data_IF_515829795413
#
_entry.id   IF_515829795413
#
_cell.length_a   1.000
_cell.length_b   1.000
_cell.length_c   1.000
_cell.angle_alpha   90.00
_cell.angle_beta   90.00
_cell.angle_gamma   90.00
#
_symmetry.space_group_name_H-M   'P 1'
#
loop_
_entity.id
_entity.type
_entity.pdbx_description
1 polymer ?
#
# COMPACT_ATOMS: atom_id res chain seq x y z
N UNK A 1 -19.49 -25.27 -18.46
CA UNK A 1 -18.94 -23.52 -18.08
C UNK A 1 -19.33 -23.44 -16.75
N UNK A 2 -19.03 -22.65 -15.61
CA UNK A 2 -19.42 -22.45 -14.45
C UNK A 2 -20.23 -21.62 -14.30
N UNK A 3 -21.52 -21.61 -13.67
CA UNK A 3 -22.27 -20.69 -13.63
C UNK A 3 -22.24 -19.43 -12.65
N UNK A 4 -20.76 -19.05 -12.25
CA UNK A 4 -20.14 -17.93 -11.72
C UNK A 4 -20.14 -16.92 -12.39
N UNK A 5 -19.57 -16.94 -13.32
CA UNK A 5 -19.51 -15.48 -14.49
C UNK A 5 -19.89 -14.75 -15.20
N UNK A 6 -21.12 -15.21 -14.63
CA UNK A 6 -22.51 -14.52 -15.45
C UNK A 6 -22.57 -12.68 -15.83
N UNK A 7 -21.21 -12.24 -14.96
CA UNK A 7 -21.30 -10.65 -15.48
C UNK A 7 -20.12 -10.04 -16.12
N UNK A 8 -19.17 -10.92 -16.34
CA UNK A 8 -18.03 -10.76 -17.05
C UNK A 8 -18.39 -10.35 -18.52
N UNK A 9 -19.06 -11.15 -19.07
CA UNK A 9 -19.29 -10.81 -20.25
C UNK A 9 -20.06 -9.56 -20.58
N UNK A 10 -20.75 -9.23 -19.62
CA UNK A 10 -22.23 -8.07 -20.04
C UNK A 10 -20.87 -6.86 -19.59
N UNK A 11 -19.75 -6.66 -18.96
CA UNK A 11 -18.87 -5.54 -18.48
C UNK A 11 -17.70 -5.90 -19.63
N UNK A 12 -17.56 -7.24 -20.00
CA UNK A 12 -16.54 -7.33 -21.46
C UNK A 12 -17.06 -6.69 -22.23
N UNK A 13 -18.35 -6.40 -22.66
CA UNK A 13 -19.47 -5.86 -23.96
C UNK A 13 -19.47 -4.23 -23.60
N UNK A 14 -19.57 -3.69 -22.44
CA UNK A 14 -19.79 -2.50 -22.27
C UNK A 14 -18.55 -1.90 -22.38
N UNK A 15 -16.85 -2.86 -22.13
CA UNK A 15 -15.56 -2.34 -22.65
C UNK A 15 -15.08 -1.94 -23.86
N UNK A 16 -15.94 -2.34 -24.77
CA UNK A 16 -15.49 -2.25 -26.20
C UNK A 16 -16.14 -1.45 -26.88
N UNK A 17 -17.11 -1.30 -26.16
CA UNK A 17 -18.29 0.43 -27.26
C UNK A 17 -17.24 1.43 -26.96
N UNK A 18 -17.58 2.41 -28.34
CA UNK A 18 -17.06 3.52 -28.56
C UNK A 18 -17.61 4.24 -27.27
N UNK A 19 -18.48 4.38 -26.52
CA UNK A 19 -19.06 5.03 -25.46
C UNK A 19 -18.95 4.49 -24.42
N UNK A 20 -17.80 4.08 -23.95
CA UNK A 20 -17.50 3.16 -22.40
C UNK A 20 -18.45 3.76 -21.52
N UNK A 21 -18.46 5.15 -20.96
CA UNK A 21 -19.04 5.30 -19.81
C UNK A 21 -20.61 4.93 -20.15
N UNK A 22 -21.23 5.38 -21.01
CA UNK A 22 -22.70 5.00 -20.88
C UNK A 22 -22.80 3.47 -20.88
N UNK A 23 -21.85 2.73 -21.68
CA UNK A 23 -22.02 1.17 -21.77
C UNK A 23 -21.74 1.04 -20.38
N UNK A 24 -20.80 1.25 -19.48
CA UNK A 24 -20.59 0.66 -17.90
C UNK A 24 -21.72 1.03 -17.02
N UNK A 25 -22.12 1.84 -16.97
CA UNK A 25 -23.86 2.67 -16.61
C UNK A 25 -25.07 1.66 -17.22
N UNK A 26 -24.62 1.41 -17.81
CA UNK A 26 -26.05 0.58 -18.43
C UNK A 26 -25.76 -1.27 -18.32
N UNK A 27 -24.93 -0.97 -18.20
CA UNK A 27 -23.83 -2.80 -18.37
C UNK A 27 -24.50 -2.69 -16.31
N UNK A 28 -24.43 -1.77 -15.31
CA UNK A 28 -24.08 -1.51 -13.66
C UNK A 28 -25.45 -1.78 -13.59
N UNK A 29 -26.27 -1.30 -14.11
CA UNK A 29 -27.59 -1.44 -14.19
C UNK A 29 -28.73 -2.65 -14.35
N UNK A 30 -27.95 -3.00 -15.61
CA UNK A 30 -27.82 -4.93 -15.97
C UNK A 30 -28.08 -5.77 -14.55
N UNK A 31 -26.71 -5.58 -14.44
CA UNK A 31 -26.21 -6.37 -13.84
C UNK A 31 -26.90 -6.60 -12.16
N UNK A 32 -27.53 -5.17 -11.45
CA UNK A 32 -28.25 -5.09 -10.34
C UNK A 32 -29.72 -5.63 -10.31
N UNK A 33 -30.15 -5.42 -12.08
CA UNK A 33 -31.76 -5.58 -12.09
C UNK A 33 -31.28 -7.05 -12.07
N UNK A 34 -30.50 -7.67 -12.85
CA UNK A 34 -30.17 -9.37 -12.53
C UNK A 34 -30.18 -10.14 -11.08
N UNK A 35 -29.20 -9.59 -10.27
CA UNK A 35 -28.88 -9.87 -8.98
C UNK A 35 -30.02 -9.83 -8.31
N UNK A 36 -31.38 -9.95 -8.61
CA UNK A 36 -32.62 -9.55 -7.63
C UNK A 36 -33.40 -10.94 -7.68
N UNK A 37 -32.69 -11.22 -9.03
CA UNK A 37 -33.51 -13.01 -9.39
C UNK A 37 -32.34 -13.89 -8.57
N UNK A 38 -33.37 -14.95 -7.96
CA UNK A 38 -32.13 -15.94 -6.94
C UNK A 38 -31.88 -16.79 -7.45
N UNK A 39 -31.55 -17.12 -8.45
CA UNK A 39 -30.85 -17.72 -9.81
C UNK A 39 -28.71 -16.84 -9.81
N UNK A 40 -29.04 -15.57 -9.55
CA UNK A 40 -27.95 -14.77 -9.75
C UNK A 40 -27.70 -14.02 -8.32
N UNK A 41 -28.22 -14.18 -7.34
CA UNK A 41 -27.94 -13.81 -5.83
C UNK A 41 -26.58 -14.22 -5.55
N UNK A 42 -26.09 -15.50 -5.59
CA UNK A 42 -24.35 -15.60 -5.23
C UNK A 42 -23.35 -15.11 -6.59
N UNK A 43 -23.93 -15.08 -7.49
CA UNK A 43 -22.95 -14.36 -8.37
C UNK A 43 -22.82 -12.59 -7.92
N UNK A 44 -24.10 -12.07 -7.51
CA UNK A 44 -24.07 -10.66 -7.22
C UNK A 44 -24.00 -10.03 -6.20
N UNK A 45 -23.50 -11.11 -4.83
CA UNK A 45 -22.60 -10.82 -3.91
C UNK A 45 -21.11 -10.85 -4.09
N UNK A 46 -20.85 -11.67 -5.11
CA UNK A 46 -19.62 -12.05 -5.38
C UNK A 46 -18.84 -10.51 -6.27
N UNK A 47 -19.82 -10.47 -7.06
CA UNK A 47 -20.00 -8.68 -7.83
C UNK A 47 -19.59 -7.57 -7.07
N UNK A 48 -20.58 -7.35 -5.89
CA UNK A 48 -20.74 -6.13 -5.06
C UNK A 48 -19.38 -6.16 -4.64
N UNK A 49 -18.45 -7.40 -4.26
CA UNK A 49 -17.57 -7.42 -3.32
C UNK A 49 -16.13 -7.30 -4.03
N UNK A 50 -16.37 -7.78 -5.38
CA UNK A 50 -15.24 -7.86 -6.24
C UNK A 50 -15.13 -5.60 -6.41
N UNK A 51 -16.57 -5.25 -6.65
CA UNK A 51 -16.79 -3.72 -7.11
C UNK A 51 -16.06 -3.22 -6.04
N UNK A 52 -16.19 -4.06 -4.50
CA UNK A 52 -15.76 -2.90 -3.41
C UNK A 52 -14.08 -2.93 -3.20
N UNK A 53 -13.62 -4.09 -3.47
CA UNK A 53 -12.21 -4.29 -3.73
C UNK A 53 -11.87 -3.29 -4.76
N UNK A 54 -11.88 -3.54 -5.92
CA UNK A 54 -11.83 -2.30 -7.31
C UNK A 54 -11.49 -1.03 -6.51
N UNK A 55 -12.51 -0.57 -5.69
CA UNK A 55 -12.68 0.70 -5.74
C UNK A 55 -11.97 1.16 -4.55
N UNK A 56 -11.61 0.29 -3.50
CA UNK A 56 -10.73 0.50 -2.44
C UNK A 56 -9.65 0.67 -3.00
N UNK A 57 -9.13 -0.08 -3.72
CA UNK A 57 -7.70 -0.48 -4.52
C UNK A 57 -7.37 1.04 -5.51
N UNK A 58 -8.32 1.14 -6.23
CA UNK A 58 -8.27 2.76 -6.60
C UNK A 58 -7.81 3.84 -5.76
N UNK A 59 -9.11 4.11 -4.75
CA UNK A 59 -8.72 4.98 -3.60
C UNK A 59 -7.41 5.31 -3.32
N UNK A 60 -7.01 3.63 -2.76
CA UNK A 60 -5.76 3.59 -1.98
C UNK A 60 -4.89 4.23 -3.20
N UNK A 61 -4.89 3.58 -4.83
CA UNK A 61 -3.93 4.29 -5.38
C UNK A 61 -3.58 5.42 -5.65
N UNK A 62 -4.90 6.12 -5.79
CA UNK A 62 -5.06 7.54 -6.12
C UNK A 62 -4.62 8.49 -5.24
N UNK A 63 -4.76 8.02 -3.80
CA UNK A 63 -4.67 9.05 -2.34
C UNK A 63 -2.95 8.78 -2.65
N UNK A 64 -2.17 7.26 -2.64
CA UNK A 64 -0.86 6.72 -3.00
C UNK A 64 -0.40 8.10 -3.40
N UNK A 65 -0.97 8.32 -4.98
CA UNK A 65 -0.14 9.14 -5.72
C UNK A 65 -0.24 10.64 -5.64
N UNK A 66 -1.49 10.96 -5.31
CA UNK A 66 -1.46 11.92 -4.68
C UNK A 66 -0.15 12.29 -4.02
N UNK A 67 -0.44 11.98 -2.44
CA UNK A 67 0.91 12.28 -1.56
C UNK A 67 2.16 11.99 -1.89
N UNK A 68 2.63 10.89 -3.29
CA UNK A 68 4.11 10.68 -3.60
C UNK A 68 4.26 12.12 -4.47
N UNK A 69 3.24 12.55 -5.16
CA UNK A 69 3.82 13.86 -5.61
C UNK A 69 3.80 15.05 -5.06
N UNK A 70 2.75 14.70 -3.83
CA UNK A 70 2.84 15.86 -2.79
C UNK A 70 4.37 16.57 -2.03
N UNK A 71 4.50 14.92 -2.30
CA UNK A 71 6.37 15.01 -1.09
C UNK A 71 6.83 15.42 -2.11
N UNK A 72 7.01 15.21 -3.00
CA UNK A 72 8.23 14.80 -4.83
C UNK A 72 8.54 16.46 -4.75
N UNK A 73 7.06 17.32 -4.89
CA UNK A 73 7.37 18.86 -5.05
C UNK A 73 7.69 19.47 -4.08
N UNK A 74 7.18 18.89 -2.53
CA UNK A 74 7.45 20.07 -1.61
C UNK A 74 9.05 19.31 -1.37
N UNK A 75 9.90 18.09 -1.58
CA UNK A 75 11.43 18.05 -1.71
C UNK A 75 11.69 18.50 -2.91
N UNK A 76 11.69 19.24 -3.80
CA UNK A 76 12.05 19.75 -4.65
C UNK A 76 12.66 18.30 -5.18
N UNK A 77 12.02 17.19 -5.42
CA UNK A 77 12.90 16.09 -6.19
C UNK A 77 11.83 15.63 -7.52
N UNK A 78 10.94 16.49 -7.52
CA UNK A 78 10.20 16.41 -9.28
C UNK A 78 10.54 16.57 -10.33
N UNK A 79 10.71 15.60 -11.03
CA UNK A 79 11.09 16.08 -12.18
C UNK A 79 10.14 16.43 -13.46
N UNK A 80 10.18 18.22 -13.27
CA UNK A 80 9.31 18.61 -14.27
C UNK A 80 9.88 19.91 -14.73
N UNK A 81 9.19 20.31 -16.09
CA UNK A 81 9.39 21.61 -16.36
C UNK A 81 8.55 22.87 -14.65
N UNK A 82 8.97 23.73 -14.88
CA UNK A 82 8.48 24.78 -14.12
C UNK A 82 7.02 25.20 -14.03
N UNK A 83 6.50 25.42 -15.44
CA UNK A 83 4.80 25.08 -15.76
C UNK A 83 3.91 24.00 -14.72
N UNK A 84 4.93 22.96 -15.27
CA UNK A 84 4.36 21.77 -14.75
C UNK A 84 4.15 21.32 -13.30
N UNK A 85 5.23 22.04 -12.32
CA UNK A 85 5.17 22.39 -11.04
C UNK A 85 3.95 23.37 -10.67
N UNK A 86 4.25 24.54 -11.28
CA UNK A 86 2.92 25.08 -10.71
C UNK A 86 1.44 24.97 -11.24
N UNK A 87 1.67 24.38 -11.82
CA UNK A 87 0.20 23.67 -12.10
C UNK A 87 -0.31 21.90 -11.32
N UNK A 88 0.24 22.12 -10.66
CA UNK A 88 0.32 20.48 -9.69
C UNK A 88 0.38 21.31 -8.44
N UNK A 89 1.02 22.40 -8.00
CA UNK A 89 0.90 23.24 -7.10
C UNK A 89 -0.54 23.81 -6.45
N UNK A 90 -0.85 24.06 -7.77
CA UNK A 90 -2.30 24.92 -7.70
C UNK A 90 -3.64 23.92 -7.62
N UNK A 91 -3.10 22.25 -7.81
CA UNK A 91 -3.75 21.88 -7.75
C UNK A 91 -3.90 21.25 -6.22
N UNK A 92 -2.56 21.23 -5.30
CA UNK A 92 -2.50 20.47 -4.36
C UNK A 92 -2.84 21.87 -3.24
N UNK A 93 -3.42 23.33 -3.36
CA UNK A 93 -3.30 24.28 -2.84
C UNK A 93 -5.02 24.09 -2.64
N UNK A 94 -5.73 24.23 -3.97
CA UNK A 94 -7.11 23.88 -4.03
C UNK A 94 -7.84 22.54 -3.03
N UNK A 95 -7.31 22.27 -2.59
CA UNK A 95 -6.94 20.75 -1.52
C UNK A 95 -6.73 20.60 -0.36
N UNK A 96 -7.02 21.18 0.98
CA UNK A 96 -6.99 21.34 1.69
C UNK A 96 -6.07 21.05 3.03
N UNK A 97 -6.07 19.21 2.56
CA UNK A 97 -5.75 17.99 3.24
C UNK A 97 -4.29 17.74 2.66
N UNK A 98 -3.94 18.18 1.17
CA UNK A 98 -3.10 18.12 0.49
C UNK A 98 -1.99 19.28 0.78
N UNK A 99 -2.89 20.04 0.84
CA UNK A 99 -2.18 21.28 1.30
C UNK A 99 -1.37 21.40 2.72
N UNK A 100 -2.25 21.02 3.64
CA UNK A 100 -1.75 20.89 4.83
C UNK A 100 -0.20 19.80 4.63
N UNK A 101 -0.52 18.65 4.41
CA UNK A 101 0.60 17.61 4.05
C UNK A 101 1.53 18.22 3.40
N UNK A 102 1.55 18.79 2.65
CA UNK A 102 2.73 20.03 1.84
C UNK A 102 3.40 20.82 2.57
N UNK A 103 2.88 21.37 3.39
CA UNK A 103 2.93 22.51 4.19
C UNK A 103 4.05 21.76 5.74
N UNK A 104 2.93 20.78 5.89
CA UNK A 104 4.11 20.08 7.31
C UNK A 104 5.49 19.32 6.64
N UNK A 105 5.67 19.04 5.40
CA UNK A 105 6.61 18.15 4.71
C UNK A 105 7.43 19.51 4.53
N UNK A 106 7.03 20.70 3.80
CA UNK A 106 7.93 22.27 3.95
C UNK A 106 8.59 22.29 5.21
N UNK A 107 7.31 22.37 6.10
CA UNK A 107 8.26 22.97 8.03
C UNK A 107 9.47 21.91 8.03
N UNK A 108 9.19 20.34 7.54
CA UNK A 108 10.39 19.12 7.69
C UNK A 108 11.53 19.66 7.50
N UNK A 109 11.63 19.98 5.75
CA UNK A 109 12.83 20.43 5.62
C UNK A 109 13.36 21.66 5.93
N UNK A 110 12.71 22.87 6.58
CA UNK A 110 13.28 24.50 6.70
C UNK A 110 13.63 24.15 8.47
N UNK A 111 13.71 22.90 8.98
CA UNK A 111 13.97 22.66 10.61
C UNK A 111 15.33 21.86 10.56
N UNK A 112 16.22 21.83 9.19
CA UNK A 112 17.31 20.89 9.09
C UNK A 112 18.52 20.99 10.29
N UNK A 113 18.01 22.64 10.66
CA UNK A 113 19.46 22.62 12.31
C UNK A 113 19.18 21.94 13.31
N UNK A 114 17.52 21.80 13.54
CA UNK A 114 17.47 20.66 14.77
C UNK A 114 17.89 19.42 14.65
N UNK A 115 19.22 19.27 15.52
CA UNK A 115 19.89 18.04 15.39
C UNK A 115 19.04 16.49 15.80
N UNK A 116 18.10 16.28 16.30
CA UNK A 116 17.44 15.29 16.73
C UNK A 116 15.67 14.68 16.29
N UNK A 117 15.90 14.38 14.71
CA UNK A 117 14.62 13.71 14.37
C UNK A 117 14.64 12.56 13.88
N UNK A 118 15.12 11.32 14.92
CA UNK A 118 15.27 10.22 14.55
C UNK A 118 13.69 9.78 13.56
N UNK A 119 14.19 8.75 12.75
CA UNK A 119 12.99 8.54 11.51
C UNK A 119 12.23 7.27 12.96
N UNK A 120 10.55 7.79 12.90
CA UNK A 120 9.73 6.61 13.51
C UNK A 120 8.75 6.17 13.12
N UNK A 121 9.21 4.33 12.53
CA UNK A 121 8.46 3.81 11.58
C UNK A 121 7.60 3.00 12.52
N UNK A 122 6.22 3.01 12.34
CA UNK A 122 5.11 2.15 12.79
C UNK A 122 4.62 1.11 11.40
N UNK A 123 4.72 -0.68 11.95
CA UNK A 123 3.92 -1.09 11.58
C UNK A 123 2.64 -1.76 11.98
N UNK A 124 1.43 -1.29 11.24
CA UNK A 124 0.13 -1.61 11.44
C UNK A 124 -0.40 -2.73 10.48
N UNK A 125 -1.02 -3.55 11.57
CA UNK A 125 -1.50 -4.46 10.73
C UNK A 125 -3.55 -3.80 10.58
N UNK A 126 -3.66 -4.83 9.93
CA UNK A 126 -5.56 -4.53 9.55
C UNK A 126 -6.30 -5.20 10.88
N UNK A 127 -5.69 -5.92 11.37
CA UNK A 127 -6.29 -6.59 12.62
C UNK A 127 -6.12 -5.78 13.82
N UNK A 128 -5.33 -4.23 13.64
CA UNK A 128 -5.22 -3.21 14.77
C UNK A 128 -4.44 -3.84 15.53
N UNK A 129 -3.29 -4.61 15.13
CA UNK A 129 -1.80 -4.15 15.36
C UNK A 129 -1.01 -3.33 15.29
N UNK A 130 -0.52 -2.38 16.02
CA UNK A 130 0.32 -1.34 15.76
C UNK A 130 1.57 -1.77 16.64
N UNK A 131 2.58 -1.48 16.09
CA UNK A 131 4.16 -1.44 16.54
C UNK A 131 4.85 -0.40 15.53
N UNK A 132 5.42 0.64 16.76
CA UNK A 132 6.17 1.75 16.31
C UNK A 132 7.68 1.28 16.61
N UNK A 133 8.80 1.66 15.91
CA UNK A 133 10.16 1.74 16.31
C UNK A 133 10.77 3.08 15.98
N UNK A 134 11.43 3.31 16.68
CA UNK A 134 12.91 4.76 16.82
C UNK A 134 13.65 3.92 15.90
N UNK A 135 14.41 4.72 14.85
CA UNK A 135 15.35 4.50 14.52
C UNK A 135 16.84 5.36 14.76
N UNK A 136 17.41 5.38 15.71
CA UNK A 136 18.25 6.08 16.71
C UNK A 136 19.34 6.93 15.41
N UNK A 137 19.65 6.20 14.46
CA UNK A 137 20.92 6.54 13.57
C UNK A 137 20.65 6.16 12.37
N UNK A 138 20.88 6.79 11.73
CA UNK A 138 20.59 6.36 9.72
C UNK A 138 22.12 6.00 9.32
N UNK A 139 22.73 4.91 8.45
CA UNK A 139 21.85 4.07 8.13
C UNK A 139 21.49 3.19 9.48
N UNK A 140 20.72 2.22 9.40
CA UNK A 140 20.66 1.89 11.19
C UNK A 140 19.00 0.67 10.36
N UNK A 141 19.29 -0.09 11.32
CA UNK A 141 17.79 -1.54 11.35
C UNK A 141 16.98 -1.75 12.37
N UNK A 142 16.06 -1.97 12.02
CA UNK A 142 15.04 -2.72 12.94
C UNK A 142 13.97 -3.78 12.71
N UNK A 143 13.97 -4.45 13.46
CA UNK A 143 13.14 -5.75 13.57
C UNK A 143 11.76 -5.33 14.51
N UNK A 144 10.70 -5.63 13.46
CA UNK A 144 8.90 -6.01 14.10
C UNK A 144 8.92 -7.53 14.46
N UNK A 145 9.00 -8.16 15.52
CA UNK A 145 8.44 -8.99 15.90
C UNK A 145 7.10 -9.36 16.03
N UNK A 146 6.21 -10.82 15.95
CA UNK A 146 5.20 -11.24 16.24
C UNK A 146 4.06 -11.36 14.65
N UNK A 147 4.50 -11.04 13.37
CA UNK A 147 3.98 -10.52 12.20
C UNK A 147 3.14 -12.22 12.27
N UNK A 148 1.67 -11.69 11.97
CA UNK A 148 1.08 -12.73 11.19
C UNK A 148 0.68 -12.55 9.96
N UNK A 149 -0.02 -13.24 9.75
CA UNK A 149 -0.55 -13.09 7.66
C UNK A 149 -1.77 -12.73 7.82
N UNK A 150 -1.85 -11.41 6.88
CA UNK A 150 -3.11 -10.50 6.91
C UNK A 150 -2.21 -9.37 6.40
N UNK A 151 -3.23 -8.50 5.94
CA UNK A 151 -2.93 -6.81 5.54
C UNK A 151 -1.90 -5.71 6.46
N UNK A 152 -1.09 -5.62 5.51
CA UNK A 152 -0.04 -4.17 6.51
C UNK A 152 0.04 -3.40 6.20
N UNK A 153 0.35 -2.02 6.75
CA UNK A 153 0.49 -0.43 6.53
C UNK A 153 1.91 -0.19 6.93
N UNK A 154 2.87 0.35 6.43
CA UNK A 154 4.22 0.74 6.77
C UNK A 154 4.07 1.82 7.13
N UNK A 155 4.26 2.81 7.85
CA UNK A 155 4.41 4.37 7.77
C UNK A 155 5.24 5.42 8.58
N UNK A 156 5.81 6.38 8.28
CA UNK A 156 6.35 6.92 8.97
C UNK A 156 5.70 8.32 9.99
N UNK A 157 5.80 7.72 11.12
CA UNK A 157 4.90 8.61 12.13
C UNK A 157 5.11 10.20 12.38
N UNK A 158 6.11 10.40 12.18
CA UNK A 158 6.24 11.71 12.12
C UNK A 158 5.63 12.66 10.95
N UNK A 159 5.64 11.91 9.79
CA UNK A 159 4.75 12.59 8.77
C UNK A 159 3.31 11.91 8.74
N UNK A 160 3.06 10.82 8.73
CA UNK A 160 1.74 9.86 8.40
C UNK A 160 1.97 9.35 7.36
N UNK A 161 3.25 9.52 6.54
CA UNK A 161 3.02 9.17 5.07
C UNK A 161 3.72 7.68 5.14
N UNK A 162 2.64 7.02 4.44
CA UNK A 162 2.55 5.13 4.44
C UNK A 162 4.11 5.05 3.42
N UNK A 163 4.57 4.31 3.85
CA UNK A 163 5.92 3.86 2.86
C UNK A 163 5.35 2.55 1.59
N UNK A 164 5.00 1.76 2.72
CA UNK A 164 4.24 0.54 2.00
C UNK A 164 2.83 -0.02 2.48
N UNK A 165 2.24 -0.96 2.11
CA UNK A 165 1.08 -1.39 2.43
C UNK A 165 1.10 -2.88 1.33
N UNK A 166 0.75 -3.52 2.06
CA UNK A 166 0.25 -5.22 1.27
C UNK A 166 -0.08 -5.94 2.66
N UNK A 167 -0.08 -7.82 1.89
CA UNK A 167 -0.54 -8.53 2.16
C UNK A 167 0.55 -8.82 2.76
N UNK A 168 1.15 -9.68 3.55
CA UNK A 168 1.69 -10.90 4.11
C UNK A 168 1.42 -12.17 4.17
N UNK A 169 1.52 -13.14 3.51
CA UNK A 169 1.30 -14.33 3.28
C UNK A 169 2.16 -15.54 4.08
N UNK A 170 0.85 -16.37 4.28
CA UNK A 170 1.25 -17.46 5.68
C UNK A 170 2.97 -18.16 4.83
N UNK A 171 3.56 -17.97 3.16
CA UNK A 171 3.68 -18.86 2.92
C UNK A 171 5.70 -17.61 3.14
N UNK A 172 5.31 -16.56 3.32
CA UNK A 172 6.40 -15.70 3.50
C UNK A 172 6.51 -15.53 5.03
N UNK A 173 5.77 -15.53 5.72
CA UNK A 173 6.34 -15.80 7.58
C UNK A 173 5.80 -16.72 8.32
N UNK A 174 5.99 -17.84 7.87
CA UNK A 174 5.45 -19.43 8.62
C UNK A 174 6.16 -20.62 7.51
N UNK A 175 7.33 -20.81 8.30
CA UNK A 175 7.56 -22.36 7.86
C UNK A 175 6.92 -23.14 7.60
N UNK A 176 6.49 -23.93 6.73
CA UNK A 176 5.91 -24.88 6.16
C UNK A 176 6.56 -26.37 6.38
N UNK A 177 7.62 -26.01 6.06
CA UNK A 177 8.78 -27.36 5.94
C UNK A 177 9.68 -27.44 7.62
N UNK A 178 9.51 -28.03 8.31
CA UNK A 178 10.35 -29.12 9.29
C UNK A 178 11.59 -28.73 9.04
N UNK A 179 12.91 -27.89 8.65
CA UNK A 179 14.35 -28.43 8.54
C UNK A 179 14.24 -29.10 9.62
N UNK A 180 16.13 -30.14 9.12
CA UNK A 180 16.93 -30.49 10.03
C UNK A 180 17.02 -29.22 11.10
N UNK A 181 17.41 -29.47 12.47
CA UNK A 181 17.52 -29.12 13.28
C UNK A 181 18.84 -27.83 13.01
N UNK A 182 19.45 -28.79 12.62
CA UNK A 182 20.78 -27.58 12.26
C UNK A 182 20.65 -27.05 11.02
N UNK A 183 19.13 -27.00 10.05
CA UNK A 183 19.21 -25.69 9.14
C UNK A 183 17.98 -24.72 9.91
N UNK A 184 17.42 -25.15 10.93
CA UNK A 184 16.45 -24.09 11.09
C UNK A 184 16.74 -22.90 11.40
N UNK A 185 18.21 -22.66 11.93
CA UNK A 185 18.89 -21.45 12.62
C UNK A 185 19.26 -21.11 10.58
N UNK A 186 19.72 -21.27 9.73
CA UNK A 186 19.72 -20.77 8.58
C UNK A 186 18.62 -20.48 7.71
N UNK A 187 17.61 -21.03 7.92
CA UNK A 187 16.59 -20.11 7.23
C UNK A 187 15.94 -19.53 7.99
N UNK A 188 15.97 -19.26 9.36
CA UNK A 188 15.62 -18.02 9.71
C UNK A 188 15.87 -17.03 9.48
N UNK A 189 17.41 -16.88 9.52
CA UNK A 189 18.31 -15.79 8.55
C UNK A 189 18.04 -15.66 7.36
N UNK A 190 17.61 -16.00 6.68
CA UNK A 190 17.18 -15.67 5.36
C UNK A 190 15.74 -15.02 5.19
N UNK A 191 15.94 -13.89 4.23
CA UNK A 191 14.46 -12.80 4.28
C UNK A 191 13.66 -13.84 3.06
N UNK A 192 12.56 -14.39 3.22
CA UNK A 192 11.71 -14.95 2.63
C UNK A 192 11.12 -13.81 1.35
N UNK A 193 11.28 -12.79 1.61
CA UNK A 193 11.03 -11.36 0.72
C UNK A 193 12.01 -10.24 0.74
N UNK A 194 11.87 -9.70 0.38
CA UNK A 194 13.04 -8.64 0.22
C UNK A 194 12.16 -7.31 -1.00
N UNK A 195 11.72 -6.30 -0.60
CA UNK A 195 11.74 -5.34 -1.05
C UNK A 195 12.36 -3.80 -0.99
N UNK A 196 12.88 -3.20 -2.11
CA UNK A 196 13.61 -2.12 -2.01
C UNK A 196 12.33 -1.40 -2.28
N UNK A 197 12.46 0.06 -1.26
CA UNK A 197 11.47 0.92 -0.70
C UNK A 197 11.70 1.97 -1.26
N UNK A 198 11.23 3.07 -1.52
CA UNK A 198 11.72 4.69 -2.13
C UNK A 198 12.66 4.52 -2.96
N UNK A 199 12.87 5.66 -3.71
CA UNK A 199 13.22 5.60 -5.19
C UNK A 199 14.74 5.69 -4.50
N UNK A 200 15.55 4.66 -5.19
CA UNK A 200 16.71 4.32 -4.95
C UNK A 200 17.44 3.40 -3.74
N UNK A 201 16.38 2.86 -3.10
CA UNK A 201 16.80 1.51 -2.29
C UNK A 201 16.61 2.64 -0.76
N UNK A 202 16.73 3.55 -0.45
CA UNK A 202 17.13 4.08 1.22
C UNK A 202 16.17 3.12 1.85
N UNK A 203 14.84 2.70 1.96
CA UNK A 203 14.83 1.66 2.53
C UNK A 203 14.30 0.27 2.02
N UNK A 204 15.00 -0.18 2.63
CA UNK A 204 14.74 -2.17 2.54
C UNK A 204 14.06 -2.93 3.43
N UNK A 205 13.11 -3.05 3.28
CA UNK A 205 12.19 -4.71 3.56
C UNK A 205 12.36 -5.36 3.81
N UNK A 206 12.35 -6.98 4.51
CA UNK A 206 12.51 -7.93 4.79
C UNK A 206 11.38 -8.64 5.73
N UNK A 207 10.57 -9.82 4.89
CA UNK A 207 10.38 -10.32 6.15
C UNK A 207 11.03 -11.68 5.95
N UNK A 208 11.09 -12.67 7.30
CA UNK A 208 11.90 -13.59 7.95
C UNK A 208 11.00 -14.54 8.14
N UNK A 209 10.74 -15.90 8.03
CA UNK A 209 9.55 -16.84 8.43
C UNK A 209 10.10 -17.12 10.00
N UNK A 210 8.74 -17.78 10.51
CA UNK A 210 9.11 -17.80 12.06
C UNK A 210 8.19 -19.45 12.18
N UNK A 211 8.03 -19.93 13.03
CA UNK A 211 7.08 -21.29 13.31
C UNK A 211 5.96 -20.56 13.78
N UNK A 212 5.70 -19.75 13.95
CA UNK A 212 3.82 -19.89 14.05
C UNK A 212 3.51 -18.20 14.12
N UNK A 213 4.51 -17.47 14.38
CA UNK A 213 4.79 -15.84 13.31
C UNK A 213 5.76 -15.56 12.73
N UNK A 214 6.08 -14.37 12.03
CA UNK A 214 7.63 -14.19 11.18
C UNK A 214 7.41 -12.81 11.85
N UNK A 215 8.68 -12.02 11.18
CA UNK A 215 9.27 -10.79 11.88
C UNK A 215 9.19 -9.95 10.29
N UNK A 216 9.42 -8.79 10.64
CA UNK A 216 9.18 -7.72 9.20
C UNK A 216 11.42 -7.36 9.85
N UNK A 217 11.85 -6.87 9.14
CA UNK A 217 12.99 -6.00 9.08
C UNK A 217 13.12 -4.39 7.91
N UNK A 218 13.20 -3.53 8.75
CA UNK A 218 13.05 -2.40 8.06
C UNK A 218 14.72 -1.96 8.53
N UNK A 219 15.37 -1.30 6.99
CA UNK A 219 16.89 -1.20 7.23
C UNK A 219 16.78 0.20 6.62
N UNK A 220 16.95 1.11 6.99
CA UNK A 220 17.16 2.58 6.17
C UNK A 220 18.62 2.74 6.00
N UNK A 221 19.22 2.83 4.43
CA UNK A 221 20.46 2.93 4.23
C UNK A 221 21.64 4.17 4.10
N UNK A 222 20.44 5.37 3.81
CA UNK A 222 21.02 6.79 3.87
C UNK A 222 19.90 7.81 4.92
#
# INVERSE_FOLDING_TARGET
MSENLFFIPILAKALRDPDIERSLRNAFFEIKKMGTQRRYAEGFENFELFIDAAYSQHEITTSYRIRELTAQLATGIFEGTAREIESLLDIIRSHPQWQAEYEAILRMEADEHSANRVPVIEVASDKGLAIGKVFRKVPGCESFEGILPGGYKIKLVNTGWIIWEGELTAKELILTALPMAAETERIRNRPTKRLDLLNNGELILRTYPGRKEGRIEIELTK
#
